data_IF_975853360019
#
_entry.id   IF_975853360019
#
_cell.length_a   1.000
_cell.length_b   1.000
_cell.length_c   1.000
_cell.angle_alpha   90.00
_cell.angle_beta   90.00
_cell.angle_gamma   90.00
#
_symmetry.space_group_name_H-M   'P 1'
#
loop_
_entity.id
_entity.type
_entity.pdbx_description
1 polymer ?
#
# COMPACT_ATOMS: atom_id res chain seq x y z
N UNK A 1 29.29 38.73 -12.14
CA UNK A 1 28.91 37.22 -11.66
C UNK A 1 29.01 35.70 -11.47
N UNK A 2 30.37 34.88 -11.29
CA UNK A 2 30.80 33.95 -11.61
C UNK A 2 29.56 32.95 -11.55
N UNK A 3 29.42 31.96 -13.11
CA UNK A 3 29.07 30.98 -13.00
C UNK A 3 28.61 29.96 -12.26
N UNK A 4 29.69 29.99 -11.47
CA UNK A 4 29.10 28.69 -10.62
C UNK A 4 28.02 29.33 -9.24
N UNK A 5 27.04 28.04 -9.59
CA UNK A 5 26.39 27.85 -8.62
C UNK A 5 26.45 27.48 -7.28
N UNK A 6 25.93 27.19 -6.17
CA UNK A 6 26.03 26.06 -5.38
C UNK A 6 25.43 25.01 -5.21
N UNK A 7 25.58 24.09 -5.30
CA UNK A 7 24.69 22.57 -5.36
C UNK A 7 23.71 22.85 -4.50
N UNK A 8 23.77 23.38 -3.54
CA UNK A 8 22.15 24.14 -2.47
C UNK A 8 21.21 24.82 -2.89
N UNK A 9 22.02 25.42 -3.80
CA UNK A 9 21.03 26.72 -4.51
C UNK A 9 20.33 25.77 -5.90
N UNK A 10 20.51 24.32 -6.57
CA UNK A 10 20.24 24.30 -7.52
C UNK A 10 18.61 23.25 -7.36
N UNK A 11 17.48 23.74 -7.54
CA UNK A 11 16.51 23.62 -7.13
C UNK A 11 15.71 22.18 -7.58
N UNK A 12 16.45 21.29 -8.44
CA UNK A 12 15.68 20.46 -8.94
C UNK A 12 15.67 19.21 -7.61
N UNK A 13 14.34 18.30 -7.98
CA UNK A 13 13.74 17.68 -6.50
C UNK A 13 14.87 16.09 -7.01
N UNK A 14 15.59 15.82 -8.01
CA UNK A 14 16.50 14.95 -7.79
C UNK A 14 17.70 15.40 -7.36
N UNK A 15 17.92 16.67 -7.05
CA UNK A 15 19.20 17.18 -6.60
C UNK A 15 19.02 16.99 -4.80
N UNK A 16 20.14 16.16 -4.55
CA UNK A 16 19.64 15.78 -3.06
C UNK A 16 20.24 16.85 -1.92
N UNK A 17 21.38 17.58 -2.29
CA UNK A 17 22.36 19.31 -1.75
C UNK A 17 20.58 19.71 -1.32
N UNK A 18 19.79 20.24 -2.35
CA UNK A 18 18.40 20.93 -2.53
C UNK A 18 17.42 20.62 -1.59
N UNK A 19 17.54 18.64 -1.83
CA UNK A 19 15.98 18.43 -1.15
C UNK A 19 16.74 18.20 -0.36
N UNK A 20 17.48 17.84 0.80
CA UNK A 20 17.64 17.83 2.31
C UNK A 20 18.22 18.58 3.41
N UNK A 21 18.19 19.68 2.50
CA UNK A 21 19.12 20.68 3.33
C UNK A 21 19.86 20.42 4.42
N UNK A 22 21.04 21.42 4.77
CA UNK A 22 21.67 21.10 6.21
C UNK A 22 23.11 20.14 5.83
N UNK A 23 23.94 20.29 7.05
CA UNK A 23 25.43 19.79 6.95
C UNK A 23 25.69 18.11 6.84
N UNK A 24 24.65 17.96 6.01
CA UNK A 24 24.67 16.21 5.46
C UNK A 24 26.30 16.05 4.86
N UNK A 25 26.85 14.35 5.14
CA UNK A 25 28.07 14.27 4.36
C UNK A 25 27.25 14.13 2.72
N UNK A 26 28.06 13.93 1.79
CA UNK A 26 27.64 12.91 0.54
C UNK A 26 27.05 12.06 0.71
N UNK A 27 27.57 10.71 1.18
CA UNK A 27 27.14 9.46 1.32
C UNK A 27 25.51 9.41 1.97
N UNK A 28 25.63 10.45 3.20
CA UNK A 28 24.10 10.20 3.69
C UNK A 28 23.17 11.36 3.01
N UNK A 29 23.47 12.08 2.19
CA UNK A 29 22.48 12.56 1.19
C UNK A 29 22.16 11.59 0.07
N UNK A 30 23.14 10.77 -0.90
CA UNK A 30 22.78 9.72 -1.52
C UNK A 30 21.48 8.73 -0.99
N UNK A 31 22.27 8.34 0.30
CA UNK A 31 21.31 7.34 1.00
C UNK A 31 20.15 7.53 1.59
N UNK A 32 19.53 9.19 1.45
CA UNK A 32 18.70 9.66 1.66
C UNK A 32 17.73 9.70 0.21
N UNK A 33 18.43 9.69 -0.74
CA UNK A 33 17.69 10.11 -2.16
C UNK A 33 17.59 8.43 -2.92
N UNK A 34 18.56 7.52 -2.29
CA UNK A 34 18.32 6.31 -2.48
C UNK A 34 17.00 5.55 -1.89
N UNK A 35 16.51 6.18 -0.68
CA UNK A 35 15.63 5.85 0.20
C UNK A 35 13.94 5.84 -0.16
N UNK A 36 14.18 7.35 -0.39
CA UNK A 36 13.06 8.22 -1.35
C UNK A 36 13.06 7.98 -2.18
N UNK A 37 13.91 7.76 -3.11
CA UNK A 37 13.19 7.23 -5.04
C UNK A 37 13.02 5.75 -4.76
N UNK A 38 13.69 5.18 -4.02
CA UNK A 38 12.91 3.65 -3.25
C UNK A 38 11.38 3.79 -3.15
N UNK A 39 11.11 4.48 -2.07
CA UNK A 39 9.63 4.97 -1.92
C UNK A 39 8.92 5.37 -2.95
N UNK A 40 8.89 6.70 -3.70
CA UNK A 40 8.46 6.80 -4.95
C UNK A 40 8.23 5.49 -5.86
N UNK A 41 9.09 4.66 -6.18
CA UNK A 41 9.23 4.05 -6.94
C UNK A 41 7.80 3.10 -6.43
N UNK A 42 8.20 2.83 -5.47
CA UNK A 42 6.87 1.88 -4.36
C UNK A 42 5.36 2.42 -4.57
N UNK A 43 5.51 3.81 -4.57
CA UNK A 43 4.15 4.51 -4.31
C UNK A 43 3.30 4.54 -5.89
N UNK A 44 4.27 4.57 -7.15
CA UNK A 44 4.10 4.41 -8.31
C UNK A 44 4.15 2.55 -8.69
N UNK A 45 4.57 1.55 -8.16
CA UNK A 45 3.89 0.69 -8.02
C UNK A 45 2.32 0.04 -7.35
N UNK A 46 2.24 1.04 -6.39
CA UNK A 46 0.70 1.18 -6.21
C UNK A 46 -0.42 1.30 -7.04
N UNK A 47 0.12 2.39 -7.41
CA UNK A 47 -0.65 3.04 -8.31
C UNK A 47 -0.70 2.46 -9.60
N UNK A 48 -0.25 1.78 -10.21
CA UNK A 48 -0.10 0.58 -11.16
C UNK A 48 -1.32 -0.34 -10.87
N UNK A 49 -1.17 -0.96 -9.59
CA UNK A 49 -2.13 -2.21 -9.05
C UNK A 49 -3.28 -1.57 -8.77
N UNK A 50 -3.57 -0.11 -8.55
CA UNK A 50 -5.02 0.21 -8.49
C UNK A 50 -5.42 0.93 -10.36
N UNK A 51 -4.63 1.02 -11.10
CA UNK A 51 -4.52 1.04 -12.31
C UNK A 51 -5.05 2.74 -12.48
N UNK A 52 -4.72 3.47 -11.66
CA UNK A 52 -4.31 5.23 -11.99
C UNK A 52 -3.31 5.52 -13.05
N UNK A 53 -2.16 4.34 -13.20
CA UNK A 53 -1.22 4.25 -13.98
C UNK A 53 -0.99 2.89 -14.26
N UNK A 54 -0.19 2.87 -16.08
CA UNK A 54 0.58 1.92 -16.37
C UNK A 54 2.11 2.09 -16.88
N UNK A 55 2.57 0.75 -17.39
CA UNK A 55 3.71 0.20 -17.71
C UNK A 55 3.57 0.94 -19.17
N UNK A 56 2.30 0.66 -19.73
CA UNK A 56 2.23 0.67 -21.14
C UNK A 56 1.92 2.01 -22.20
N UNK A 57 1.27 2.80 -20.75
CA UNK A 57 0.66 3.86 -21.43
C UNK A 57 1.49 5.26 -20.24
N UNK A 58 1.88 6.21 -20.78
CA UNK A 58 2.07 7.47 -20.19
C UNK A 58 0.74 8.21 -19.42
N UNK A 59 0.99 8.76 -18.25
CA UNK A 59 -0.08 9.66 -17.72
C UNK A 59 -1.04 9.23 -16.75
N UNK A 60 -1.71 9.92 -15.70
CA UNK A 60 -3.39 8.93 -15.91
C UNK A 60 -4.06 8.29 -16.81
N UNK A 61 -4.23 6.81 -15.84
CA UNK A 61 -5.38 5.83 -16.48
C UNK A 61 -6.79 6.35 -15.96
N UNK A 62 -6.96 5.19 -14.73
CA UNK A 62 -8.30 5.58 -13.67
C UNK A 62 -7.76 6.84 -12.96
N UNK A 63 -8.34 7.71 -13.13
CA UNK A 63 -8.19 8.98 -12.18
C UNK A 63 -9.68 9.87 -12.01
N UNK A 64 -10.47 9.10 -12.47
CA UNK A 64 -12.19 9.80 -12.67
C UNK A 64 -12.90 9.03 -11.99
N UNK A 65 -13.81 9.49 -11.03
CA UNK A 65 -15.29 8.89 -10.26
C UNK A 65 -16.25 8.15 -11.02
N UNK A 66 -15.69 6.61 -10.95
CA UNK A 66 -16.97 5.62 -11.77
C UNK A 66 -16.26 5.01 -12.43
N UNK A 67 -14.73 5.15 -13.03
CA UNK A 67 -14.00 4.71 -13.32
C UNK A 67 -13.69 2.95 -13.22
N UNK A 68 -13.54 2.16 -14.55
CA UNK A 68 -13.73 1.03 -13.99
C UNK A 68 -12.41 0.24 -14.72
N UNK A 69 -12.46 -1.04 -14.43
CA UNK A 69 -11.30 -1.62 -15.64
C UNK A 69 -11.44 -1.72 -16.83
N UNK A 70 -12.99 -2.13 -17.07
CA UNK A 70 -13.18 -1.87 -18.54
C UNK A 70 -12.77 -0.28 -19.13
N UNK A 71 -12.97 0.19 -18.62
CA UNK A 71 -12.46 2.20 -19.04
C UNK A 71 -10.66 1.62 -18.82
N UNK A 72 -10.07 0.99 -17.93
CA UNK A 72 -8.39 0.94 -17.96
C UNK A 72 -8.36 -0.11 -19.49
N UNK A 73 -8.89 -0.92 -19.66
CA UNK A 73 -8.75 -1.90 -20.80
C UNK A 73 -8.97 -0.83 -22.11
N UNK A 74 -10.08 -0.20 -22.03
CA UNK A 74 -10.27 0.50 -23.38
C UNK A 74 -8.92 1.51 -23.63
N UNK A 75 -7.97 1.75 -22.49
CA UNK A 75 -7.03 2.40 -22.86
C UNK A 75 -5.42 1.97 -22.89
N UNK A 76 -5.60 0.86 -22.71
CA UNK A 76 -4.35 -0.15 -22.75
C UNK A 76 -4.99 -1.89 -22.68
N UNK A 77 -5.12 -1.89 -23.87
CA UNK A 77 -5.84 -3.41 -24.41
C UNK A 77 -4.92 -4.18 -23.84
N UNK A 78 -3.87 -4.60 -23.56
CA UNK A 78 -3.15 -5.49 -23.01
C UNK A 78 -1.78 -5.33 -22.63
N UNK A 79 -2.40 -4.77 -21.14
CA UNK A 79 -1.50 -3.74 -20.30
C UNK A 79 -0.39 -5.81 -19.46
N UNK A 80 0.78 -4.91 -19.55
CA UNK A 80 1.93 -6.05 -19.25
C UNK A 80 2.02 -6.06 -17.83
N UNK A 81 1.20 -5.42 -17.15
CA UNK A 81 0.47 -5.41 -15.26
C UNK A 81 -0.53 -5.48 -15.66
N UNK A 82 -1.98 -5.74 -15.40
CA UNK A 82 -2.90 -6.02 -14.41
C UNK A 82 -2.75 -4.74 -13.81
N UNK A 83 -4.19 -3.88 -13.86
CA UNK A 83 -4.81 -3.48 -12.46
C UNK A 83 -5.32 -4.69 -11.66
N UNK A 84 -5.69 -4.41 -10.13
CA UNK A 84 -6.39 -5.38 -9.13
C UNK A 84 -8.09 -4.91 -9.46
N UNK A 85 -8.54 -5.97 -9.73
CA UNK A 85 -10.03 -6.11 -10.25
C UNK A 85 -11.27 -5.21 -9.70
N UNK A 86 -11.18 -5.72 -8.24
CA UNK A 86 -12.19 -5.47 -7.32
C UNK A 86 -11.84 -3.55 -6.20
N UNK A 87 -10.45 -3.09 -6.43
CA UNK A 87 -9.77 -1.96 -5.86
C UNK A 87 -9.24 -2.43 -4.12
N UNK A 88 -9.28 -3.33 -3.88
CA UNK A 88 -8.73 -3.80 -2.47
C UNK A 88 -7.51 -4.93 -2.21
N UNK A 89 -6.74 -4.02 -1.98
CA UNK A 89 -5.24 -4.70 -1.94
C UNK A 89 -5.30 -5.09 -0.55
N UNK A 90 -5.16 -6.28 0.06
CA UNK A 90 -4.80 -6.41 1.46
C UNK A 90 -3.72 -6.62 1.65
N UNK A 91 -3.42 -5.52 3.16
CA UNK A 91 -1.91 -5.08 3.43
C UNK A 91 -1.78 -6.32 4.87
N UNK A 92 -1.66 -8.03 4.97
CA UNK A 92 -1.32 -8.32 6.03
C UNK A 92 -0.36 -8.55 6.05
N UNK A 93 0.24 -8.99 7.73
CA UNK A 93 1.38 -10.08 7.98
C UNK A 93 1.80 -10.94 7.18
N UNK A 94 0.98 -11.73 6.82
CA UNK A 94 1.04 -12.94 5.55
C UNK A 94 0.34 -12.65 4.28
N UNK A 95 0.70 -13.82 3.52
CA UNK A 95 0.01 -13.62 2.27
C UNK A 95 -0.87 -14.79 2.59
N UNK A 96 -2.57 -14.31 2.82
CA UNK A 96 -3.35 -14.88 2.53
C UNK A 96 -4.49 -14.76 1.34
N UNK A 97 -3.92 -13.86 0.41
CA UNK A 97 -5.01 -13.36 -0.56
C UNK A 97 -3.89 -13.57 -1.82
N UNK A 98 -4.28 -13.87 -3.17
CA UNK A 98 -3.70 -13.99 -4.33
C UNK A 98 -3.24 -12.47 -4.86
N UNK A 99 -4.12 -11.12 -4.21
CA UNK A 99 -3.68 -9.87 -4.59
C UNK A 99 -3.09 -9.42 -3.70
N UNK A 100 -2.83 -10.50 -2.64
CA UNK A 100 -1.14 -9.35 -1.56
C UNK A 100 -0.17 -8.55 -1.95
N UNK A 101 -0.55 -7.60 -1.00
CA UNK A 101 0.31 -6.40 -1.86
C UNK A 101 1.49 -6.73 -2.12
N UNK A 102 2.87 -8.08 -1.31
CA UNK A 102 3.57 -8.01 -1.65
C UNK A 102 3.84 -8.59 -2.86
N UNK A 103 3.04 -9.86 -3.39
CA UNK A 103 2.99 -10.69 -4.26
C UNK A 103 2.11 -9.72 -5.39
N UNK A 104 1.47 -9.05 -5.07
CA UNK A 104 1.14 -8.08 -6.43
C UNK A 104 2.71 -6.96 -7.00
N UNK A 105 3.63 -6.73 -5.35
CA UNK A 105 4.72 -5.81 -5.97
C UNK A 105 5.79 -7.06 -6.92
N UNK A 106 6.07 -8.01 -6.71
CA UNK A 106 6.79 -8.88 -7.05
C UNK A 106 5.97 -8.87 -8.94
N UNK A 107 4.93 -9.06 -8.90
CA UNK A 107 4.33 -9.44 -10.31
C UNK A 107 4.67 -7.98 -11.06
N UNK A 108 4.95 -7.10 -10.41
CA UNK A 108 5.12 -5.44 -10.65
C UNK A 108 6.78 -5.32 -11.27
N UNK A 109 7.36 -6.10 -10.40
CA UNK A 109 8.73 -5.89 -10.44
C UNK A 109 9.24 -7.52 -11.95
N UNK A 110 8.74 -8.47 -11.63
CA UNK A 110 8.72 -8.97 -13.47
C UNK A 110 8.58 -8.48 -14.51
N UNK A 111 7.10 -7.76 -14.17
CA UNK A 111 7.26 -6.84 -15.61
C UNK A 111 7.66 -5.88 -15.93
N UNK A 112 7.90 -5.34 -14.80
CA UNK A 112 9.42 -3.83 -15.23
C UNK A 112 11.10 -4.45 -15.37
N UNK A 113 11.40 -5.34 -14.62
CA UNK A 113 12.99 -5.59 -14.62
C UNK A 113 13.34 -7.11 -15.50
N UNK A 114 11.90 -7.77 -15.62
CA UNK A 114 12.10 -9.29 -15.78
C UNK A 114 12.22 -10.16 -14.01
N UNK A 115 11.79 -11.54 -14.63
CA UNK A 115 11.54 -12.40 -13.40
C UNK A 115 12.97 -12.56 -12.82
N UNK A 116 13.90 -12.79 -13.56
CA UNK A 116 15.45 -13.25 -13.38
C UNK A 116 16.08 -12.23 -12.58
N UNK A 117 15.52 -10.80 -12.47
CA UNK A 117 16.27 -9.71 -11.86
C UNK A 117 15.61 -9.99 -10.45
N UNK A 118 14.34 -10.54 -10.21
CA UNK A 118 13.65 -10.39 -9.13
C UNK A 118 14.37 -10.41 -7.71
N UNK A 119 15.13 -11.24 -7.37
CA UNK A 119 15.59 -11.86 -6.16
C UNK A 119 16.29 -10.57 -5.75
N UNK A 120 17.50 -10.24 -6.90
CA UNK A 120 18.23 -8.59 -6.93
C UNK A 120 17.45 -7.58 -6.64
N UNK A 121 16.42 -7.10 -7.53
CA UNK A 121 15.60 -6.29 -7.35
C UNK A 121 14.78 -5.80 -5.62
N UNK A 122 14.54 -7.32 -4.71
CA UNK A 122 14.00 -7.49 -3.93
C UNK A 122 14.77 -6.95 -2.99
N UNK A 123 16.33 -7.52 -2.64
CA UNK A 123 17.20 -7.57 -1.76
C UNK A 123 17.92 -5.62 -1.76
N UNK A 124 17.84 -5.77 -2.96
CA UNK A 124 18.32 -4.35 -3.53
C UNK A 124 17.37 -3.14 -2.49
N UNK A 125 16.06 -3.32 -2.56
CA UNK A 125 14.87 -2.44 -2.03
C UNK A 125 14.41 -2.50 -0.76
N UNK A 126 14.69 -4.04 -0.11
CA UNK A 126 14.89 -4.11 1.03
C UNK A 126 15.97 -3.55 1.76
N UNK A 127 17.09 -3.30 1.33
CA UNK A 127 18.13 -2.33 1.82
C UNK A 127 18.11 -1.17 1.71
N UNK A 128 17.39 -0.68 0.97
CA UNK A 128 17.07 1.01 1.15
C UNK A 128 15.93 1.70 1.94
N UNK A 129 14.50 0.10 1.82
CA UNK A 129 13.84 0.43 3.17
C UNK A 129 14.07 0.78 4.47
N UNK A 130 15.37 -0.43 4.62
CA UNK A 130 15.80 -0.28 6.16
C UNK A 130 17.30 0.23 6.18
N UNK A 131 17.08 0.59 7.12
CA UNK A 131 18.65 1.36 7.86
C UNK A 131 19.32 0.57 8.57
N UNK A 132 18.99 -0.67 8.49
CA UNK A 132 20.04 -1.34 9.44
C UNK A 132 20.18 -2.65 8.96
N UNK A 133 21.52 -3.36 8.44
CA UNK A 133 21.94 -4.23 7.38
C UNK A 133 21.75 -5.90 8.87
N UNK A 134 21.29 -4.81 10.14
CA UNK A 134 21.69 -5.96 11.57
C UNK A 134 20.28 -6.94 11.83
N UNK A 135 19.05 -7.12 10.89
CA UNK A 135 18.11 -8.10 11.40
C UNK A 135 18.48 -9.04 10.10
N UNK A 136 18.38 -10.23 10.72
CA UNK A 136 18.53 -11.15 9.76
C UNK A 136 17.10 -11.56 9.13
N UNK A 137 16.29 -10.28 8.65
CA UNK A 137 14.90 -10.69 8.29
C UNK A 137 14.88 -10.73 6.54
N UNK A 138 14.31 -11.44 5.95
CA UNK A 138 14.18 -11.74 4.13
C UNK A 138 13.41 -10.48 3.61
N UNK A 139 14.02 -10.03 2.47
CA UNK A 139 13.94 -8.97 1.69
C UNK A 139 12.50 -9.00 1.53
N UNK A 140 11.68 -10.02 1.46
CA UNK A 140 10.09 -10.04 0.95
C UNK A 140 9.49 -9.60 2.55
N UNK A 141 10.44 -9.63 4.49
CA UNK A 141 9.54 -9.10 5.29
C UNK A 141 10.04 -7.96 4.86
N UNK A 142 11.09 -7.76 4.79
CA UNK A 142 11.26 -5.71 5.10
C UNK A 142 10.38 -4.92 4.15
N UNK A 143 10.33 -5.36 3.02
CA UNK A 143 8.84 -4.81 2.31
C UNK A 143 7.47 -4.62 2.62
N UNK A 144 7.52 -5.96 3.14
CA UNK A 144 6.12 -6.19 3.94
C UNK A 144 5.70 -5.44 4.97
N UNK A 145 6.66 -5.23 5.96
CA UNK A 145 6.89 -4.35 7.00
C UNK A 145 6.79 -3.06 6.89
N UNK A 146 7.37 -2.66 5.59
CA UNK A 146 7.27 -1.42 4.65
C UNK A 146 5.46 -0.68 4.77
N UNK A 147 5.39 -2.15 3.54
CA UNK A 147 3.80 -1.86 3.35
C UNK A 147 2.90 -1.68 4.89
N UNK A 148 2.76 -2.59 5.75
CA UNK A 148 1.96 -2.25 6.84
C UNK A 148 2.47 -1.84 8.08
N UNK A 149 3.70 -0.67 7.64
CA UNK A 149 4.09 -0.01 9.08
C UNK A 149 3.93 1.33 8.63
N UNK A 150 4.46 1.59 7.36
CA UNK A 150 5.11 2.97 7.10
C UNK A 150 4.30 3.18 5.55
N UNK A 151 4.11 2.75 4.20
CA UNK A 151 3.82 3.04 3.27
C UNK A 151 2.69 3.91 3.52
N UNK A 152 1.40 3.91 4.15
CA UNK A 152 0.21 4.89 4.46
C UNK A 152 0.67 5.81 4.73
N UNK A 153 1.34 5.68 5.64
CA UNK A 153 1.95 7.51 6.60
C UNK A 153 2.85 8.15 5.38
N UNK A 154 3.50 7.46 4.98
CA UNK A 154 4.43 7.82 3.47
C UNK A 154 3.45 8.52 2.70
N UNK A 155 2.73 8.09 2.27
CA UNK A 155 1.23 8.09 1.69
C UNK A 155 0.50 9.38 1.89
N UNK A 156 0.46 9.25 3.25
CA UNK A 156 -0.96 10.48 3.42
C UNK A 156 0.34 11.88 3.68
N UNK A 157 1.52 11.75 3.94
CA UNK A 157 2.68 12.86 4.07
C UNK A 157 2.72 13.40 2.81
N UNK A 158 2.86 12.65 1.52
CA UNK A 158 3.01 13.00 0.10
C UNK A 158 1.96 13.74 -0.45
N UNK A 159 0.83 13.63 0.00
CA UNK A 159 -0.56 14.02 -0.23
C UNK A 159 -0.78 14.57 0.40
N UNK A 160 0.05 15.32 1.47
CA UNK A 160 -0.79 16.56 2.40
C UNK A 160 -1.78 16.85 3.35
N UNK A 161 -2.55 15.42 3.77
CA UNK A 161 -3.07 14.12 4.82
C UNK A 161 -4.19 14.75 3.82
N UNK A 162 -4.09 14.31 2.13
CA UNK A 162 -5.43 14.15 1.51
C UNK A 162 -5.37 13.02 0.73
N UNK A 163 -4.28 12.30 1.44
CA UNK A 163 -4.45 10.35 0.56
C UNK A 163 -5.55 9.91 -0.36
N UNK A 164 -5.15 9.51 -1.66
CA UNK A 164 -5.90 9.25 -2.43
C UNK A 164 -5.92 7.62 -2.38
N UNK A 165 -5.30 6.98 -1.89
CA UNK A 165 -5.48 5.12 -1.54
C UNK A 165 -5.73 5.54 -0.18
N UNK A 166 -6.76 4.66 0.22
CA UNK A 166 -7.28 4.95 1.76
C UNK A 166 -7.31 3.31 2.51
N UNK A 167 -6.33 3.69 4.04
CA UNK A 167 -6.07 2.56 4.62
C UNK A 167 -6.93 2.11 5.26
N UNK A 168 -7.78 1.16 4.74
CA UNK A 168 -9.02 0.65 5.94
C UNK A 168 -8.53 -0.27 6.76
N UNK A 169 -8.36 -0.22 7.90
CA UNK A 169 -7.85 -0.68 9.14
C UNK A 169 -8.36 -0.98 10.61
N UNK A 170 -7.94 -2.13 10.74
CA UNK A 170 -8.66 -2.38 12.33
C UNK A 170 -8.00 -2.11 13.63
N UNK A 171 -7.32 -1.18 13.13
CA UNK A 171 -6.56 -0.25 13.86
C UNK A 171 -5.02 -1.06 14.35
N UNK A 172 -4.26 -0.63 15.67
CA UNK A 172 -3.35 -0.70 16.38
C UNK A 172 -2.87 -2.00 16.15
N UNK A 173 -3.55 -3.04 16.05
CA UNK A 173 -3.04 -4.49 16.43
C UNK A 173 -2.96 -5.02 15.01
N UNK A 174 -3.45 -4.08 13.59
CA UNK A 174 -3.67 -4.24 12.37
C UNK A 174 -4.19 -5.77 12.24
N UNK A 175 -4.65 -6.62 12.41
CA UNK A 175 -5.31 -7.46 12.24
C UNK A 175 -5.69 -7.71 11.22
N UNK A 176 -6.35 -6.48 10.69
CA UNK A 176 -7.03 -6.90 8.78
C UNK A 176 -5.80 -5.12 8.59
N UNK A 177 -5.96 -5.26 7.32
CA UNK A 177 -5.26 -4.01 6.51
C UNK A 177 -5.74 -4.02 5.08
N UNK A 178 -6.44 -3.18 4.49
CA UNK A 178 -6.41 -2.78 3.09
C UNK A 178 -6.57 -1.51 2.48
N UNK A 179 -5.73 -1.49 1.46
CA UNK A 179 -5.86 0.31 0.48
C UNK A 179 -6.93 -0.03 -0.12
N UNK A 180 -7.73 0.80 -0.20
CA UNK A 180 -8.53 1.53 -1.20
C UNK A 180 -8.85 2.42 -2.34
N UNK A 181 -8.30 2.40 -3.49
CA UNK A 181 -8.08 3.69 -4.33
C UNK A 181 -9.28 4.63 -4.42
N UNK A 182 -9.76 5.64 -3.89
CA UNK A 182 -10.85 6.42 -3.52
C UNK A 182 -11.30 6.55 -5.24
N UNK A 183 -10.80 7.26 -6.33
CA UNK A 183 -11.68 7.44 -7.61
C UNK A 183 -12.16 6.18 -7.76
N UNK A 184 -11.95 4.93 -7.35
CA UNK A 184 -12.57 3.40 -8.10
C UNK A 184 -13.52 3.22 -7.11
N UNK A 185 -13.73 3.76 -5.76
CA UNK A 185 -14.47 3.33 -4.57
C UNK A 185 -16.16 3.54 -5.15
N UNK A 186 -16.79 2.68 -4.78
CA UNK A 186 -18.02 2.29 -5.01
C UNK A 186 -19.04 1.80 -3.64
N UNK A 187 -20.27 1.74 -3.60
CA UNK A 187 -20.85 1.54 -2.93
C UNK A 187 -20.73 0.16 -2.36
N UNK A 188 -20.58 -0.97 -3.39
CA UNK A 188 -20.54 -2.07 -2.80
C UNK A 188 -19.17 -2.07 -1.93
N UNK A 189 -18.38 -1.53 -1.92
CA UNK A 189 -16.50 -1.48 -1.61
C UNK A 189 -16.46 -1.94 -0.09
N UNK A 190 -17.40 -1.38 0.68
CA UNK A 190 -17.24 -2.01 1.83
C UNK A 190 -18.42 -3.18 1.95
N UNK A 191 -19.05 -3.70 1.11
CA UNK A 191 -19.57 -4.95 1.63
C UNK A 191 -18.41 -5.92 0.64
N UNK A 192 -18.01 -5.71 -0.01
CA UNK A 192 -16.91 -6.80 -0.55
C UNK A 192 -15.47 -6.67 0.31
N UNK A 193 -14.93 -5.71 1.00
CA UNK A 193 -14.37 -5.59 1.59
C UNK A 193 -14.23 -6.54 3.22
N UNK A 194 -15.64 -6.67 3.41
CA UNK A 194 -16.12 -7.39 4.75
C UNK A 194 -16.55 -8.57 4.33
N UNK A 195 -16.99 -9.17 3.01
CA UNK A 195 -17.34 -10.52 2.54
C UNK A 195 -16.48 -11.31 2.08
N UNK A 196 -15.27 -10.60 1.10
CA UNK A 196 -14.51 -11.07 -0.02
C UNK A 196 -13.33 -11.28 1.08
N UNK A 197 -12.41 -10.62 2.19
CA UNK A 197 -12.06 -10.47 3.17
C UNK A 197 -12.03 -10.38 3.88
N UNK A 198 -12.33 -9.59 4.92
CA UNK A 198 -12.44 -9.62 6.21
C UNK A 198 -13.16 -11.53 6.67
N UNK A 199 -13.73 -11.75 6.61
CA UNK A 199 -14.51 -12.65 6.76
C UNK A 199 -13.92 -13.91 6.56
N UNK A 200 -13.59 -14.27 5.73
CA UNK A 200 -12.34 -14.60 4.21
C UNK A 200 -10.47 -15.00 5.59
N UNK A 201 -10.24 -13.91 6.02
CA UNK A 201 -9.33 -13.75 6.78
C UNK A 201 -9.53 -14.44 8.09
N UNK A 202 -10.64 -14.23 8.94
CA UNK A 202 -11.23 -14.43 9.62
C UNK A 202 -11.27 -16.30 10.10
N UNK A 203 -12.20 -16.87 8.75
CA UNK A 203 -12.06 -18.19 8.53
C UNK A 203 -10.66 -19.08 8.11
N UNK A 204 -9.91 -18.00 7.89
CA UNK A 204 -8.44 -19.03 7.60
C UNK A 204 -7.71 -18.74 8.36
N UNK A 205 -7.75 -17.80 9.61
CA UNK A 205 -7.27 -17.68 11.14
C UNK A 205 -7.53 -19.00 11.76
N UNK A 206 -8.96 -18.70 12.05
CA UNK A 206 -9.74 -20.04 12.96
C UNK A 206 -9.59 -21.40 12.43
N UNK A 207 -8.80 -21.63 10.95
CA UNK A 207 -8.75 -23.10 10.69
C UNK A 207 -7.15 -23.35 10.64
N UNK A 208 -6.05 -22.19 10.67
CA UNK A 208 -5.05 -22.40 11.46
C UNK A 208 -4.94 -22.24 12.66
N UNK A 209 -5.64 -22.14 14.04
CA UNK A 209 -5.50 -22.02 14.92
C UNK A 209 -6.20 -24.12 15.04
N UNK A 210 -7.20 -24.01 14.77
CA UNK A 210 -7.19 -25.49 14.37
C UNK A 210 -6.23 -26.83 13.96
N UNK A 211 -5.24 -26.49 13.28
CA UNK A 211 -4.07 -27.22 12.72
C UNK A 211 -3.14 -26.98 13.45
N UNK A 212 -3.09 -26.08 14.69
CA UNK A 212 -1.53 -25.78 15.43
C UNK A 212 -1.66 -27.04 16.41
N UNK A 213 -1.00 -27.47 16.91
CA UNK A 213 -0.62 -28.41 18.16
C UNK A 213 -0.89 -27.73 19.18
N UNK A 214 -0.92 -28.93 20.74
CA UNK A 214 -1.23 -27.97 22.03
C UNK A 214 0.14 -27.57 22.24
N UNK A 215 1.59 -27.42 21.97
CA UNK A 215 2.80 -27.06 22.02
C UNK A 215 3.03 -25.31 21.69
N UNK A 216 1.73 -25.50 20.87
CA UNK A 216 1.68 -23.66 19.57
C UNK A 216 0.87 -22.86 20.49
N UNK A 217 0.32 -22.98 21.93
CA UNK A 217 -0.01 -22.09 23.05
C UNK A 217 -0.17 -20.61 22.43
N UNK A 218 1.31 -20.04 22.03
CA UNK A 218 1.33 -18.86 22.26
C UNK A 218 1.17 -18.41 20.84
N UNK A 219 1.07 -18.83 19.64
CA UNK A 219 0.99 -18.29 18.44
C UNK A 219 -0.75 -18.45 18.50
N UNK A 220 -1.52 -19.74 19.14
CA UNK A 220 -3.21 -20.06 19.24
C UNK A 220 -3.30 -18.74 19.93
N UNK A 221 -2.75 -18.12 21.30
CA UNK A 221 -3.24 -17.19 21.80
C UNK A 221 -2.84 -15.39 20.86
N UNK A 222 -1.92 -15.48 20.14
CA UNK A 222 -2.03 -14.39 19.19
C UNK A 222 -2.55 -14.30 17.81
N UNK A 223 -3.34 -15.37 17.58
CA UNK A 223 -4.45 -15.93 16.30
C UNK A 223 -5.35 -15.42 17.17
N UNK A 224 -5.96 -15.83 17.98
CA UNK A 224 -7.01 -16.10 18.77
C UNK A 224 -7.30 -13.97 19.29
N UNK A 225 -6.41 -13.53 19.45
CA UNK A 225 -6.67 -11.85 19.86
C UNK A 225 -7.16 -10.96 18.55
N UNK A 226 -6.24 -11.82 17.32
CA UNK A 226 -6.26 -11.22 16.01
C UNK A 226 -7.83 -11.37 15.29
N UNK A 227 -8.02 -12.38 15.77
CA UNK A 227 -9.70 -12.59 15.58
C UNK A 227 -10.88 -11.95 16.32
N UNK A 228 -10.29 -11.71 17.54
CA UNK A 228 -10.71 -10.91 18.42
C UNK A 228 -11.24 -9.27 17.92
N UNK A 229 -9.99 -8.73 17.18
CA UNK A 229 -9.82 -7.56 16.44
C UNK A 229 -10.60 -7.67 15.01
N UNK A 230 -10.57 -8.65 14.49
CA UNK A 230 -10.79 -8.69 13.17
C UNK A 230 -12.77 -8.65 13.76
N UNK A 231 -13.42 -9.50 15.08
CA UNK A 231 -14.90 -9.47 14.88
C UNK A 231 -15.25 -8.24 15.43
N UNK A 232 -14.46 -7.23 16.23
CA UNK A 232 -15.00 -5.58 16.55
C UNK A 232 -14.67 -4.96 15.63
N UNK A 233 -13.60 -5.32 14.56
CA UNK A 233 -13.65 -4.68 13.39
C UNK A 233 -15.04 -4.65 11.77
N UNK A 234 -15.65 -6.36 12.49
CA UNK A 234 -16.68 -6.64 11.20
C UNK A 234 -17.82 -6.38 12.08
N UNK A 235 -18.17 -5.98 13.12
CA UNK A 235 -19.14 -5.00 13.79
C UNK A 235 -19.40 -3.65 13.12
N UNK A 236 -18.26 -2.95 13.40
CA UNK A 236 -18.26 -1.57 12.80
C UNK A 236 -18.46 -1.35 11.37
N UNK A 237 -17.45 -2.31 10.37
CA UNK A 237 -17.83 -2.74 8.78
C UNK A 237 -19.24 -3.05 8.56
N UNK A 238 -19.49 -4.05 9.22
CA UNK A 238 -21.26 -4.30 8.94
C UNK A 238 -22.21 -3.41 9.11
N UNK A 239 -22.34 -2.48 10.30
CA UNK A 239 -23.07 -0.95 10.25
C UNK A 239 -22.74 0.03 9.11
N UNK A 240 -21.72 0.07 8.84
CA UNK A 240 -21.17 0.96 7.90
C UNK A 240 -21.71 0.65 6.64
N UNK A 241 -21.37 -0.24 6.11
CA UNK A 241 -21.54 -1.38 4.85
C UNK A 241 -23.23 -1.08 4.35
N UNK A 242 -23.99 -1.28 5.79
CA UNK A 242 -25.52 -1.33 5.24
C UNK A 242 -26.01 0.43 4.92
N UNK A 243 -25.45 1.07 5.10
CA UNK A 243 -25.26 2.49 5.16
C UNK A 243 -25.10 3.07 3.34
N UNK A 244 -24.76 2.36 2.44
CA UNK A 244 -24.22 2.18 1.19
C UNK A 244 -23.34 3.44 0.97
N UNK A 245 -22.60 4.06 1.99
CA UNK A 245 -21.91 5.31 1.57
C UNK A 245 -21.14 5.48 0.07
N UNK A 246 -21.86 6.59 -0.36
CA UNK A 246 -21.53 6.64 -1.47
C UNK A 246 -20.43 8.47 -1.62
N UNK A 247 -18.94 8.44 -2.34
CA UNK A 247 -18.48 9.69 -2.12
C UNK A 247 -19.13 10.07 -3.27
N UNK A 248 -18.49 11.70 -3.28
CA UNK A 248 -18.07 12.83 -4.22
C UNK A 248 -16.99 13.13 -4.54
N UNK A 249 -15.76 12.80 -5.34
CA UNK A 249 -14.59 13.30 -6.09
C UNK A 249 -14.62 15.12 -5.68
N UNK A 250 -15.54 15.77 -6.02
CA UNK A 250 -15.77 17.48 -5.70
C UNK A 250 -15.98 17.90 -4.65
N UNK A 251 -16.72 16.98 -3.50
CA UNK A 251 -16.24 17.11 -2.21
C UNK A 251 -14.58 17.55 -1.41
N UNK A 252 -14.16 16.59 -2.06
CA UNK A 252 -12.83 16.44 -1.85
C UNK A 252 -12.36 15.58 -0.50
N UNK A 253 -10.92 14.88 -0.59
CA UNK A 253 -10.86 14.01 0.01
C UNK A 253 -10.95 14.14 1.68
N UNK A 254 -11.04 15.48 2.09
CA UNK A 254 -11.24 15.32 3.90
C UNK A 254 -12.99 15.18 3.94
N UNK A 255 -13.49 15.50 3.10
CA UNK A 255 -15.12 15.13 3.71
C UNK A 255 -15.25 13.72 3.60
N UNK A 256 -14.58 13.58 2.07
CA UNK A 256 -15.07 12.00 2.01
C UNK A 256 -14.72 10.71 2.53
N UNK A 257 -13.60 11.39 3.20
CA UNK A 257 -12.95 10.14 3.86
C UNK A 257 -13.38 10.35 5.27
N UNK A 258 -14.37 11.38 6.34
CA UNK A 258 -14.82 11.49 7.11
C UNK A 258 -16.26 10.69 7.24
N UNK A 259 -16.36 10.52 5.82
CA UNK A 259 -17.83 9.05 5.83
C UNK A 259 -17.11 7.97 6.46
N UNK A 260 -15.58 7.87 6.76
CA UNK A 260 -15.28 6.18 6.72
C UNK A 260 -14.71 6.69 8.41
N UNK A 261 -15.49 7.37 9.30
CA UNK A 261 -14.08 7.52 10.50
C UNK A 261 -14.91 6.03 11.29
N UNK A 262 -13.69 5.52 12.12
CA UNK A 262 -14.03 4.35 12.38
C UNK A 262 -13.38 2.61 12.10
N UNK A 263 -13.35 3.35 10.72
CA UNK A 263 -13.05 2.29 9.09
C UNK A 263 -11.31 2.21 9.23
N UNK A 264 -11.09 3.73 8.57
CA UNK A 264 -10.03 4.41 7.87
C UNK A 264 -8.66 4.61 9.03
N UNK A 265 -7.86 4.77 8.52
CA UNK A 265 -6.20 4.88 9.31
C UNK A 265 -6.52 6.90 9.83
N UNK A 266 -6.10 6.89 10.94
CA UNK A 266 -5.84 8.10 11.12
C UNK A 266 -4.59 9.00 9.79
N UNK A 267 -5.11 10.56 9.25
CA UNK A 267 -4.49 10.94 8.40
C UNK A 267 -4.29 12.35 8.73
#
# INVERSE_FOLDING_TARGET
MTPEVPLSEITLTCNPFYRYKGNKSEEELETLLQTDTIKEFISYSVGCMFGRYSLDKPGLILANQGETIDDYLQQVPEPSFMPDDDNIIPILEDEYFTDDIVGRFKEFLKATFGAESLAENLEFIAGALSKSKKGGASPEKVIRDYFLKSFFKDHAKMYKKRPTYWLFTSGKGRGFNALVYMHRYNRETLAKLRTDYLLELEAKLDARIGMLGDESAAEKGQLGKQIEELMDYDAMLHNKSLEYIDIDLDDGVKVNYAKFEGLVGKI
#
